data_IF_604013593880
#
_entry.id   IF_604013593880
#
_cell.length_a   1.000
_cell.length_b   1.000
_cell.length_c   1.000
_cell.angle_alpha   90.00
_cell.angle_beta   90.00
_cell.angle_gamma   90.00
#
_symmetry.space_group_name_H-M   'P 1'
#
loop_
_entity.id
_entity.type
_entity.pdbx_description
1 polymer ?
#
# COMPACT_ATOMS: atom_id res chain seq x y z
N UNK A 1 28.94 -3.08 30.60
CA UNK A 1 30.36 -3.39 29.94
C UNK A 1 30.57 -3.10 28.61
N UNK A 2 32.08 -3.05 27.79
CA UNK A 2 32.52 -2.35 26.57
C UNK A 2 31.63 -3.12 25.74
N UNK A 3 31.18 -4.26 25.54
CA UNK A 3 29.90 -4.80 24.96
C UNK A 3 28.55 -3.69 24.94
N UNK A 4 27.92 -3.46 25.77
CA UNK A 4 27.00 -2.62 26.72
C UNK A 4 27.02 -1.59 25.58
N UNK A 5 28.00 -0.39 25.94
CA UNK A 5 28.30 0.26 25.72
C UNK A 5 28.49 0.57 23.90
N UNK A 6 28.93 -0.31 23.27
CA UNK A 6 28.88 -0.51 21.68
C UNK A 6 27.78 -0.66 21.27
N UNK A 7 26.95 -1.69 22.35
CA UNK A 7 25.36 -1.86 21.63
C UNK A 7 24.67 -0.42 21.84
N UNK A 8 24.73 -0.09 22.38
CA UNK A 8 23.91 1.77 23.06
C UNK A 8 24.73 2.32 22.05
N UNK A 9 25.64 2.52 21.47
CA UNK A 9 26.56 3.30 20.52
C UNK A 9 25.90 3.34 19.13
N UNK A 10 25.92 2.02 18.98
CA UNK A 10 25.34 1.36 17.50
C UNK A 10 24.04 1.62 17.82
N UNK A 11 22.79 1.49 18.22
CA UNK A 11 21.41 1.89 18.54
C UNK A 11 21.62 3.63 18.53
N UNK A 12 22.22 4.65 19.02
CA UNK A 12 22.40 5.62 18.84
C UNK A 12 22.57 6.19 17.54
N UNK A 13 23.41 5.57 16.93
CA UNK A 13 23.71 6.08 15.60
C UNK A 13 22.71 5.70 14.79
N UNK A 14 22.51 4.09 14.82
CA UNK A 14 21.07 4.07 13.93
C UNK A 14 19.58 4.85 14.26
N UNK A 15 19.11 5.08 15.23
CA UNK A 15 18.28 6.15 15.85
C UNK A 15 18.48 7.75 15.00
N UNK A 16 19.98 8.01 15.15
CA UNK A 16 20.09 9.16 14.39
C UNK A 16 19.94 9.60 12.73
N UNK A 17 20.36 8.09 12.04
CA UNK A 17 20.08 8.05 10.91
C UNK A 17 18.73 8.25 10.43
N UNK A 18 17.93 7.26 11.47
CA UNK A 18 16.68 6.91 10.66
C UNK A 18 15.65 8.22 10.97
N UNK A 19 16.20 9.19 12.03
CA UNK A 19 15.57 10.45 12.09
C UNK A 19 15.85 11.88 11.07
N UNK A 20 16.76 11.31 9.76
CA UNK A 20 16.98 12.05 8.96
C UNK A 20 16.41 11.34 7.60
N UNK A 21 16.23 10.26 7.79
CA UNK A 21 15.28 9.76 6.27
C UNK A 21 13.81 9.82 6.42
N UNK A 22 13.18 10.93 7.52
CA UNK A 22 12.03 11.25 8.06
C UNK A 22 11.75 12.51 7.69
N UNK A 23 12.68 13.46 6.66
CA UNK A 23 11.88 14.33 6.46
C UNK A 23 11.03 14.74 5.89
N UNK A 24 9.63 14.39 6.58
CA UNK A 24 8.45 15.21 6.08
C UNK A 24 8.58 16.75 6.25
N UNK A 25 8.25 17.16 4.81
CA UNK A 25 8.57 18.59 4.93
C UNK A 25 7.16 19.06 5.26
N UNK A 26 5.96 18.44 6.11
CA UNK A 26 5.33 19.14 7.03
C UNK A 26 4.88 19.07 8.21
N UNK A 27 6.78 18.23 9.23
CA UNK A 27 6.73 18.60 10.40
C UNK A 27 7.22 20.02 10.96
N UNK A 28 5.88 20.65 10.86
CA UNK A 28 6.12 21.97 11.31
C UNK A 28 7.61 22.53 12.13
N UNK A 29 8.49 23.46 10.86
CA UNK A 29 9.05 24.51 11.54
C UNK A 29 8.66 25.76 11.74
N UNK A 30 9.61 26.82 12.33
CA UNK A 30 8.51 28.44 12.72
C UNK A 30 9.12 28.73 11.17
N UNK A 31 7.71 29.26 10.89
CA UNK A 31 7.93 30.02 9.63
C UNK A 31 9.27 31.22 9.41
N UNK A 32 10.38 30.55 8.02
CA UNK A 32 11.06 30.97 7.54
C UNK A 32 11.13 31.20 5.98
N UNK A 33 10.62 32.39 4.97
CA UNK A 33 10.57 32.33 3.86
C UNK A 33 10.07 31.43 2.46
N UNK A 34 8.77 32.01 2.04
CA UNK A 34 8.62 31.74 0.19
C UNK A 34 10.15 31.49 -0.54
N UNK A 35 10.12 30.63 -1.26
CA UNK A 35 10.86 30.46 -2.48
C UNK A 35 12.62 30.18 -1.96
N UNK A 36 11.79 28.20 -2.29
CA UNK A 36 13.07 27.58 -2.14
C UNK A 36 12.31 26.20 -3.08
N UNK A 37 12.57 26.05 -4.42
CA UNK A 37 12.73 24.99 -5.36
C UNK A 37 10.76 23.82 -5.02
N UNK A 38 10.17 24.30 -6.24
CA UNK A 38 8.94 23.85 -6.40
C UNK A 38 9.52 22.53 -7.93
N UNK A 39 11.02 22.59 -8.11
CA UNK A 39 11.39 21.66 -9.24
C UNK A 39 11.85 20.67 -8.77
N UNK A 40 11.68 19.10 -8.18
CA UNK A 40 12.15 17.91 -7.81
C UNK A 40 11.21 17.41 -8.46
N UNK A 41 10.58 17.03 -9.97
CA UNK A 41 10.02 15.73 -10.48
C UNK A 41 10.77 14.90 -10.32
N UNK A 42 10.51 14.16 -9.67
CA UNK A 42 10.96 12.72 -9.59
C UNK A 42 9.51 11.91 -9.07
N UNK A 43 8.88 11.36 -9.64
CA UNK A 43 8.21 10.18 -9.51
C UNK A 43 8.63 9.63 -8.18
N UNK A 44 8.24 9.69 -7.02
CA UNK A 44 8.19 8.95 -5.92
C UNK A 44 8.18 7.58 -6.16
N UNK A 45 9.65 6.56 -5.63
CA UNK A 45 9.62 5.41 -6.16
C UNK A 45 8.64 4.54 -5.77
N UNK A 46 7.57 3.32 -6.02
CA UNK A 46 6.83 2.94 -5.72
C UNK A 46 6.87 2.01 -4.10
N UNK A 47 8.06 1.75 -4.10
CA UNK A 47 8.85 1.52 -2.61
C UNK A 47 8.63 2.59 -1.88
N UNK A 48 9.39 3.50 -1.95
CA UNK A 48 9.12 5.19 -1.47
C UNK A 48 7.82 5.28 -0.82
N UNK A 49 6.86 5.81 -2.05
CA UNK A 49 5.14 5.59 -1.41
C UNK A 49 4.66 4.42 -0.65
N UNK A 50 5.44 3.17 -0.87
CA UNK A 50 4.74 1.72 0.05
C UNK A 50 5.16 2.19 1.25
N UNK A 51 6.69 2.58 1.57
CA UNK A 51 7.24 2.87 2.60
C UNK A 51 6.52 3.91 3.33
N UNK A 52 5.67 4.94 3.01
CA UNK A 52 4.90 6.46 3.32
C UNK A 52 3.92 6.04 3.93
N UNK A 53 2.99 5.06 3.51
CA UNK A 53 1.99 4.63 3.68
C UNK A 53 1.84 3.78 4.86
N UNK A 54 3.38 2.71 4.81
CA UNK A 54 3.13 1.67 5.49
C UNK A 54 3.78 2.21 7.20
N UNK A 55 4.57 3.64 7.50
CA UNK A 55 5.27 4.14 8.55
C UNK A 55 3.69 5.44 8.65
N UNK A 56 3.44 6.25 8.16
CA UNK A 56 2.30 7.17 7.97
C UNK A 56 0.60 6.92 8.25
N UNK A 57 0.07 5.41 7.48
CA UNK A 57 -0.80 5.18 7.42
C UNK A 57 -1.50 6.05 6.64
N UNK A 58 -1.15 6.99 5.88
CA UNK A 58 -1.89 7.77 5.18
C UNK A 58 -0.83 8.37 3.74
N UNK A 59 -1.94 8.33 2.48
CA UNK A 59 -0.81 9.11 1.23
C UNK A 59 -1.93 10.43 0.78
N UNK A 60 -1.42 11.36 0.51
CA UNK A 60 -1.64 12.68 0.30
C UNK A 60 -2.86 12.56 -1.01
N UNK A 61 -3.68 13.51 -1.10
CA UNK A 61 -5.09 13.38 -2.01
C UNK A 61 -4.57 13.82 -3.69
N UNK A 62 -3.24 13.71 -3.69
CA UNK A 62 -2.82 14.23 -4.89
C UNK A 62 -1.37 13.41 -5.17
N UNK A 63 -1.42 12.53 -4.00
CA UNK A 63 -0.24 11.41 -4.29
C UNK A 63 -1.65 10.16 -5.58
N UNK A 64 -0.54 10.15 -6.61
CA UNK A 64 -1.07 8.79 -7.80
C UNK A 64 -0.23 7.59 -7.36
N UNK A 65 -0.85 6.10 -7.33
CA UNK A 65 -0.85 5.47 -7.40
C UNK A 65 0.15 4.43 -8.58
N UNK A 66 1.68 4.33 -8.21
CA UNK A 66 2.57 4.25 -8.89
C UNK A 66 2.41 2.69 -9.64
N UNK A 67 2.52 1.82 -10.45
CA UNK A 67 2.55 0.74 -10.69
C UNK A 67 3.72 0.01 -9.62
N UNK A 68 3.59 -1.34 -9.28
CA UNK A 68 4.84 -2.20 -8.38
C UNK A 68 4.63 -1.33 -6.57
N UNK A 69 3.46 -0.65 -6.51
CA UNK A 69 3.18 0.08 -5.39
C UNK A 69 2.35 -1.27 -4.52
N UNK A 70 3.30 -1.36 -3.17
CA UNK A 70 2.64 -1.94 -2.34
C UNK A 70 1.68 -1.74 -0.75
N UNK A 71 1.18 -2.71 -0.71
CA UNK A 71 0.61 -2.49 0.97
C UNK A 71 0.71 -3.62 1.76
N UNK A 72 1.79 -3.37 2.97
CA UNK A 72 1.70 -4.42 4.13
C UNK A 72 0.51 -4.11 5.18
N UNK A 73 0.50 -5.60 5.10
CA UNK A 73 -0.71 -5.40 6.55
C UNK A 73 -0.61 -6.46 7.29
N UNK A 74 -0.48 -7.05 8.78
CA UNK A 74 0.09 -7.82 9.29
C UNK A 74 1.51 -8.02 10.11
N UNK A 75 2.03 -6.64 9.39
CA UNK A 75 3.52 -6.69 10.21
C UNK A 75 3.62 -5.01 10.38
N UNK A 76 4.05 -5.04 12.13
CA UNK A 76 4.40 -3.71 12.31
C UNK A 76 5.63 -3.17 11.59
N UNK A 77 5.85 -1.81 11.50
CA UNK A 77 6.62 -1.01 11.13
C UNK A 77 8.04 -1.22 11.73
N UNK A 78 8.09 -0.64 13.51
CA UNK A 78 8.54 -0.75 13.73
C UNK A 78 9.30 -1.53 14.65
N UNK A 79 8.97 -3.14 14.63
CA UNK A 79 9.31 -4.55 14.64
C UNK A 79 10.07 -4.40 13.59
N UNK A 80 10.12 -4.71 12.17
CA UNK A 80 10.81 -4.40 11.13
C UNK A 80 11.93 -3.79 10.72
N UNK A 81 11.74 -2.75 11.35
CA UNK A 81 13.04 -1.85 11.51
C UNK A 81 13.81 -2.01 12.38
N UNK A 82 13.62 -2.47 13.40
CA UNK A 82 14.29 -2.77 14.67
C UNK A 82 14.75 -4.13 14.38
N UNK A 83 14.13 -5.47 13.59
CA UNK A 83 14.39 -6.79 13.33
C UNK A 83 15.26 -7.30 12.45
N UNK A 84 14.80 -5.96 11.31
CA UNK A 84 15.51 -6.45 10.01
C UNK A 84 17.36 -6.20 10.14
N UNK A 85 18.06 -6.88 8.99
CA UNK A 85 19.69 -7.01 8.78
C UNK A 85 20.08 -5.18 8.54
N UNK A 86 21.26 -5.18 8.91
CA UNK A 86 21.88 -3.76 8.92
C UNK A 86 21.64 -3.10 7.68
N UNK A 87 21.77 -3.73 6.59
CA UNK A 87 21.74 -3.41 5.14
C UNK A 87 19.83 -2.61 4.33
N UNK A 88 19.49 -2.97 5.31
CA UNK A 88 17.62 -2.73 5.14
C UNK A 88 17.38 -2.00 6.23
N UNK A 89 17.94 -1.71 7.15
CA UNK A 89 17.25 -1.11 8.19
C UNK A 89 17.00 0.70 7.80
N UNK A 90 15.85 0.46 8.23
CA UNK A 90 15.01 1.77 7.90
C UNK A 90 14.68 1.80 6.54
N UNK A 91 14.58 0.99 5.42
CA UNK A 91 13.43 0.78 4.39
C UNK A 91 12.62 -0.47 4.42
N UNK A 92 11.17 -0.37 3.73
CA UNK A 92 10.52 -1.30 3.64
C UNK A 92 10.96 -2.33 3.21
N UNK A 93 10.43 -3.28 3.39
CA UNK A 93 10.95 -5.19 2.44
C UNK A 93 10.76 -5.30 1.21
N UNK A 94 11.74 -5.52 0.86
CA UNK A 94 11.55 -5.79 -1.08
C UNK A 94 10.29 -6.78 -1.19
N UNK A 95 10.14 -6.08 -2.60
CA UNK A 95 8.88 -7.14 -3.05
C UNK A 95 9.26 -8.44 -3.20
N UNK A 96 10.55 -8.79 -3.67
CA UNK A 96 11.30 -9.81 -4.01
C UNK A 96 11.16 -10.72 -2.55
N UNK A 97 11.94 -10.45 -1.57
CA UNK A 97 11.98 -10.53 -0.25
C UNK A 97 10.34 -11.11 0.56
N UNK A 98 9.57 -10.29 0.07
CA UNK A 98 7.97 -10.75 0.20
C UNK A 98 7.46 -11.92 -0.24
N UNK A 99 7.75 -11.75 -1.80
CA UNK A 99 7.33 -13.03 -2.54
C UNK A 99 7.95 -14.26 -1.94
N UNK A 100 9.25 -14.48 -1.60
CA UNK A 100 9.87 -15.48 -1.19
C UNK A 100 9.26 -16.24 0.40
N UNK A 101 8.90 -14.94 0.89
CA UNK A 101 7.60 -15.94 2.51
C UNK A 101 6.59 -17.18 2.35
N UNK A 102 6.87 -17.99 2.73
CA UNK A 102 5.76 -18.98 2.65
C UNK A 102 4.24 -18.55 3.59
N UNK A 103 3.37 -18.43 2.99
CA UNK A 103 2.37 -18.29 3.87
C UNK A 103 1.89 -18.65 4.87
N UNK A 104 2.84 -20.03 5.35
CA UNK A 104 2.67 -20.58 6.63
C UNK A 104 2.99 -20.50 7.40
N UNK A 105 4.09 -19.32 7.67
CA UNK A 105 4.98 -19.07 8.21
C UNK A 105 4.39 -17.87 9.02
N UNK A 106 3.64 -16.84 7.96
CA UNK A 106 3.09 -15.46 8.41
C UNK A 106 1.76 -15.54 8.03
N UNK A 107 1.19 -16.50 8.60
CA UNK A 107 -0.58 -16.60 8.09
C UNK A 107 -1.42 -15.35 7.98
N UNK A 108 -0.77 -14.23 9.18
CA UNK A 108 -1.54 -12.86 9.47
C UNK A 108 -0.92 -11.39 9.03
N UNK A 109 0.18 -12.05 8.10
CA UNK A 109 0.72 -11.31 7.39
C UNK A 109 -0.14 -11.40 5.63
N UNK A 110 -0.29 -10.22 5.22
CA UNK A 110 -0.85 -9.56 3.54
C UNK A 110 -0.34 -8.66 3.31
N UNK A 111 0.10 -9.18 1.87
CA UNK A 111 0.65 -7.73 0.93
C UNK A 111 -0.18 -7.62 -0.10
N UNK A 112 -0.42 -6.37 -0.33
CA UNK A 112 -1.36 -6.15 -1.58
C UNK A 112 -0.68 -5.41 -2.72
N UNK A 113 -0.36 -5.74 -3.76
CA UNK A 113 0.40 -5.50 -4.64
C UNK A 113 -0.24 -4.90 -5.84
N UNK A 114 -0.24 -3.87 -6.38
CA UNK A 114 -0.40 -3.08 -7.81
C UNK A 114 0.35 -3.84 -8.86
N UNK A 115 0.00 -4.30 -9.77
CA UNK A 115 0.98 -4.27 -10.83
C UNK A 115 0.05 -5.26 -12.09
N UNK A 116 0.06 -3.35 -13.14
CA UNK A 116 -0.83 -2.74 -13.96
C UNK A 116 -0.23 -4.15 -15.12
N UNK A 117 0.63 -4.52 -15.34
CA UNK A 117 1.54 -5.40 -15.94
C UNK A 117 0.87 -7.05 -16.08
N UNK A 118 0.75 -7.69 -15.14
CA UNK A 118 1.03 -8.97 -14.57
C UNK A 118 -0.74 -9.19 -13.79
N UNK A 119 -1.16 -8.32 -13.97
CA UNK A 119 -2.64 -8.43 -12.55
C UNK A 119 -3.64 -8.15 -14.08
N UNK A 120 -3.91 -9.55 -14.84
CA UNK A 120 -5.40 -9.75 -15.64
C UNK A 120 -6.61 -8.87 -15.18
N UNK A 121 -7.03 -9.09 -13.46
CA UNK A 121 -7.81 -8.77 -13.31
C UNK A 121 -8.19 -7.11 -13.28
N UNK A 122 -7.09 -6.55 -12.69
CA UNK A 122 -6.76 -5.21 -12.31
C UNK A 122 -6.94 -4.56 -14.36
N UNK A 123 -6.71 -5.34 -15.10
CA UNK A 123 -6.45 -4.71 -15.92
C UNK A 123 -7.90 -4.26 -16.99
N UNK A 124 -8.99 -5.72 -16.87
CA UNK A 124 -10.06 -6.15 -16.92
C UNK A 124 -11.01 -4.87 -16.55
N UNK A 125 -10.29 -4.68 -15.35
CA UNK A 125 -10.87 -3.41 -13.75
C UNK A 125 -10.77 -2.22 -14.93
N UNK A 126 -9.82 -1.91 -15.44
CA UNK A 126 -9.01 -0.57 -15.81
C UNK A 126 -9.84 -0.13 -17.27
N UNK A 127 -10.01 -1.21 -18.30
CA UNK A 127 -10.87 -1.13 -19.46
C UNK A 127 -12.56 -1.01 -19.05
N UNK A 128 -12.96 -1.64 -17.70
CA UNK A 128 -14.46 -1.40 -17.48
C UNK A 128 -14.40 0.07 -17.18
N UNK A 129 -13.59 0.84 -16.33
CA UNK A 129 -13.61 2.34 -16.09
C UNK A 129 -13.84 3.12 -17.02
N UNK A 130 -12.58 2.66 -18.05
CA UNK A 130 -12.34 3.75 -19.26
C UNK A 130 -13.40 3.56 -19.75
N UNK A 131 -14.59 2.47 -19.94
CA UNK A 131 -15.44 2.40 -21.36
C UNK A 131 -16.71 3.17 -20.45
N UNK A 132 -16.47 3.39 -19.11
CA UNK A 132 -17.66 3.68 -18.02
C UNK A 132 -17.73 4.95 -18.25
N UNK A 133 -16.15 5.47 -17.95
CA UNK A 133 -16.40 7.31 -17.56
C UNK A 133 -16.43 7.55 -19.26
N UNK A 134 -15.98 7.51 -20.18
CA UNK A 134 -16.54 8.07 -21.88
C UNK A 134 -18.10 8.37 -21.71
N UNK A 135 -18.89 7.62 -21.24
CA UNK A 135 -20.26 7.85 -21.01
C UNK A 135 -20.75 8.88 -20.11
N UNK A 136 -20.17 9.19 -19.16
CA UNK A 136 -20.46 9.77 -17.97
C UNK A 136 -20.42 11.83 -18.02
N UNK A 137 -21.59 11.98 -17.99
CA UNK A 137 -21.95 13.69 -18.18
C UNK A 137 -21.29 14.32 -17.02
N UNK A 138 -21.35 13.90 -15.50
CA UNK A 138 -20.71 14.34 -14.25
C UNK A 138 -19.80 13.85 -13.77
N UNK A 139 -18.74 14.13 -12.83
CA UNK A 139 -17.83 13.75 -12.15
C UNK A 139 -18.48 12.81 -10.94
N UNK A 140 -20.26 13.44 -10.58
CA UNK A 140 -20.87 12.84 -9.73
C UNK A 140 -21.27 11.27 -9.96
N UNK A 141 -21.45 10.90 -11.46
CA UNK A 141 -21.56 10.10 -12.16
C UNK A 141 -20.59 9.13 -12.29
N UNK A 142 -19.42 9.12 -12.49
CA UNK A 142 -18.20 8.62 -12.67
C UNK A 142 -17.66 8.03 -11.47
N UNK A 143 -17.61 9.00 -10.17
CA UNK A 143 -17.20 8.48 -8.46
C UNK A 143 -18.64 7.16 -8.08
N UNK A 144 -19.89 7.66 -8.66
CA UNK A 144 -20.66 6.75 -7.91
C UNK A 144 -20.29 4.40 -8.86
N UNK A 145 -20.43 5.37 -10.53
CA UNK A 145 -19.92 4.50 -11.34
C UNK A 145 -18.90 3.11 -10.50
N UNK A 146 -17.46 4.26 -10.39
CA UNK A 146 -16.69 3.44 -9.63
C UNK A 146 -16.82 2.88 -8.76
N UNK A 147 -17.60 3.31 -7.24
CA UNK A 147 -17.60 3.15 -6.25
C UNK A 147 -18.59 1.81 -6.61
N UNK A 148 -19.47 1.31 -7.52
CA UNK A 148 -20.29 0.20 -7.62
C UNK A 148 -19.27 -0.67 -8.06
N UNK A 149 -18.57 -0.21 -9.41
CA UNK A 149 -17.25 -1.08 -9.46
C UNK A 149 -16.79 -2.16 -8.83
N UNK A 150 -15.99 -1.32 -7.96
CA UNK A 150 -15.23 -1.69 -6.67
C UNK A 150 -16.08 -2.49 -5.96
N UNK A 151 -17.32 -1.70 -5.26
CA UNK A 151 -18.18 -2.96 -4.67
C UNK A 151 -17.93 -4.17 -4.70
N UNK A 152 -18.71 -3.96 -6.30
CA UNK A 152 -19.18 -5.57 -6.98
C UNK A 152 -17.81 -6.40 -7.13
N UNK A 153 -16.84 -6.18 -7.47
CA UNK A 153 -15.61 -6.63 -7.75
C UNK A 153 -14.91 -7.50 -6.77
N UNK A 154 -15.39 -6.30 -5.13
CA UNK A 154 -15.00 -7.25 -3.90
C UNK A 154 -16.19 -7.44 -2.84
N UNK A 155 -16.78 -8.17 -3.44
CA UNK A 155 -17.82 -8.74 -2.47
C UNK A 155 -19.27 -8.27 -2.66
N UNK A 156 -18.83 -7.13 -3.13
CA UNK A 156 -20.89 -6.25 -2.71
C UNK A 156 -21.03 -5.87 -1.89
N UNK A 157 -22.39 -5.42 -1.62
CA UNK A 157 -22.68 -4.63 -0.54
C UNK A 157 -22.85 -5.90 0.66
N UNK A 158 -22.40 -5.85 1.71
CA UNK A 158 -22.30 -6.58 2.81
C UNK A 158 -24.13 -6.90 3.11
N UNK A 159 -24.58 -7.47 3.23
CA UNK A 159 -25.52 -7.79 3.40
C UNK A 159 -26.04 -7.79 5.38
N UNK A 160 -25.16 -8.77 6.16
CA UNK A 160 -25.09 -9.00 7.53
C UNK A 160 -24.31 -8.22 7.67
N UNK A 161 -23.47 -6.84 7.63
CA UNK A 161 -22.28 -6.20 8.38
C UNK A 161 -21.29 -6.49 7.76
N UNK A 162 -20.30 -6.00 9.02
CA UNK A 162 -18.65 -5.75 9.03
C UNK A 162 -17.66 -7.44 9.17
N UNK A 163 -18.90 -7.52 10.49
CA UNK A 163 -17.80 -8.95 10.56
C UNK A 163 -17.89 -10.37 9.96
N UNK A 164 -19.11 -10.10 9.28
CA UNK A 164 -18.98 -11.76 8.35
C UNK A 164 -18.10 -10.91 6.64
N UNK A 165 -17.73 -10.14 6.22
CA UNK A 165 -17.01 -9.56 5.11
C UNK A 165 -15.05 -10.10 6.14
N UNK A 166 -15.15 -9.80 7.36
CA UNK A 166 -13.77 -10.30 7.85
C UNK A 166 -13.87 -11.46 7.39
N UNK A 167 -14.37 -12.51 8.11
CA UNK A 167 -14.67 -12.88 8.18
C UNK A 167 -14.20 -13.99 6.91
N UNK A 168 -15.29 -13.76 5.43
CA UNK A 168 -14.90 -14.50 4.21
C UNK A 168 -13.86 -13.91 3.53
N UNK A 169 -12.87 -12.09 3.97
CA UNK A 169 -12.17 -11.77 3.24
C UNK A 169 -10.86 -12.38 3.68
N UNK A 170 -11.19 -12.97 5.11
CA UNK A 170 -10.03 -13.35 5.10
C UNK A 170 -9.63 -15.13 4.74
N UNK A 171 -10.98 -15.91 4.83
CA UNK A 171 -10.73 -17.20 4.12
C UNK A 171 -10.37 -17.51 2.79
N UNK A 172 -11.15 -16.33 2.14
CA UNK A 172 -10.66 -15.72 0.40
C UNK A 172 -9.26 -15.18 0.43
N UNK A 173 -8.35 -14.70 1.65
CA UNK A 173 -6.80 -14.16 1.01
C UNK A 173 -6.14 -15.25 1.10
N UNK A 174 -6.76 -16.32 2.74
CA UNK A 174 -5.96 -17.58 2.73
C UNK A 174 -5.86 -18.01 1.64
N UNK A 175 -7.27 -18.69 0.96
CA UNK A 175 -7.07 -19.66 -0.33
C UNK A 175 -6.02 -19.09 -1.30
N UNK A 176 -6.27 -17.74 -1.38
CA UNK A 176 -5.54 -16.94 -2.37
C UNK A 176 -3.79 -17.01 -2.36
N UNK A 177 -3.75 -17.41 -1.04
CA UNK A 177 -2.30 -17.07 -0.71
C UNK A 177 -1.57 -18.77 -0.61
N UNK A 178 -2.63 -19.71 -0.64
CA UNK A 178 -2.32 -21.00 -0.37
C UNK A 178 -1.89 -21.22 -2.18
N UNK A 179 -2.77 -20.60 -2.81
CA UNK A 179 -2.71 -20.85 -4.61
C UNK A 179 -1.58 -20.17 -5.62
N UNK A 180 -1.35 -19.38 -4.66
CA UNK A 180 -0.37 -18.47 -5.16
C UNK A 180 1.46 -18.99 -4.27
N UNK A 181 1.05 -19.60 -3.38
CA UNK A 181 2.18 -19.75 -2.61
C UNK A 181 3.07 -18.61 -2.30
N UNK A 182 2.58 -17.67 -1.89
CA UNK A 182 2.69 -16.44 -1.40
C UNK A 182 2.41 -15.53 -0.84
N UNK A 183 2.45 -14.35 0.24
CA UNK A 183 1.66 -13.46 1.22
C UNK A 183 1.74 -12.22 0.00
N UNK A 184 2.09 -12.17 -0.94
CA UNK A 184 1.92 -10.91 -1.94
C UNK A 184 0.93 -11.80 -3.09
N UNK A 185 -0.40 -10.36 -2.37
CA UNK A 185 -1.63 -10.73 -3.63
C UNK A 185 -1.89 -9.20 -4.31
N UNK A 186 -1.86 -10.13 -5.86
CA UNK A 186 -2.22 -8.68 -6.66
C UNK A 186 -3.77 -8.13 -6.12
N UNK A 187 -3.86 -6.69 -5.87
CA UNK A 187 -5.38 -6.04 -5.73
C UNK A 187 -6.47 -6.96 -6.62
N UNK A 188 -5.77 -7.37 -8.56
CA UNK A 188 -7.57 -7.14 -9.03
C UNK A 188 -7.74 -8.85 -8.75
N UNK A 189 -7.17 -9.49 -8.19
CA UNK A 189 -7.06 -11.13 -7.97
C UNK A 189 -8.01 -11.01 -6.26
N UNK A 190 -8.43 -9.84 -5.39
CA UNK A 190 -8.67 -9.97 -4.40
C UNK A 190 -10.39 -10.23 -4.68
N UNK A 191 -11.43 -11.31 -4.77
CA UNK A 191 -12.20 -11.49 -4.84
C UNK A 191 -13.67 -10.89 -3.47
N UNK A 192 -13.07 -10.68 -2.28
CA UNK A 192 -13.57 -10.26 -1.17
C UNK A 192 -12.42 -9.80 -0.66
N UNK A 193 -13.01 -8.30 -0.61
CA UNK A 193 -11.91 -6.80 0.15
C UNK A 193 -12.98 -6.33 1.62
N UNK A 194 -12.02 -5.94 2.28
CA UNK A 194 -12.39 -5.00 3.37
C UNK A 194 -12.24 -3.12 2.77
N UNK A 195 -12.63 -3.20 3.91
CA UNK A 195 -12.66 -1.25 3.06
C UNK A 195 -11.23 -1.21 2.92
N UNK A 196 -10.06 -1.21 3.30
CA UNK A 196 -8.59 -0.57 3.28
C UNK A 196 -8.50 -1.84 1.87
N UNK A 197 -8.97 -2.57 1.12
CA UNK A 197 -8.67 -3.38 -0.20
C UNK A 197 -9.60 -2.51 -1.03
N UNK A 198 -10.75 -2.21 -0.83
CA UNK A 198 -11.58 -0.98 -1.90
C UNK A 198 -11.25 0.19 -1.84
N UNK A 199 -10.71 0.84 -0.50
CA UNK A 199 -10.17 2.19 -0.61
C UNK A 199 -9.32 2.17 -1.60
N UNK A 200 -8.02 1.06 -1.61
CA UNK A 200 -6.97 1.16 -2.32
C UNK A 200 -7.58 1.13 -3.98
N UNK A 201 -8.03 -0.06 -4.47
CA UNK A 201 -8.63 0.33 -5.53
C UNK A 201 -9.02 0.91 -6.08
N UNK A 202 -10.51 1.58 -5.12
CA UNK A 202 -10.71 2.53 -5.79
C UNK A 202 -9.71 4.11 -6.46
N UNK A 203 -9.00 4.16 -5.56
CA UNK A 203 -7.75 5.25 -5.64
C UNK A 203 -7.23 4.96 -7.18
N UNK A 204 -6.88 3.55 -7.11
CA UNK A 204 -5.72 2.82 -8.51
C UNK A 204 -6.96 3.17 -9.32
N UNK A 205 -7.72 2.82 -9.25
CA UNK A 205 -8.77 3.40 -10.64
C UNK A 205 -9.22 4.60 -10.92
N UNK A 206 -9.43 5.34 -9.92
CA UNK A 206 -9.84 6.64 -9.84
C UNK A 206 -8.30 7.47 -10.37
N UNK A 207 -7.52 6.96 -10.00
CA UNK A 207 -5.85 7.76 -11.00
C UNK A 207 -5.80 7.53 -12.42
N UNK A 208 -6.29 6.92 -12.84
CA UNK A 208 -6.53 6.26 -14.14
C UNK A 208 -7.21 6.66 -15.22
N UNK A 209 -8.33 7.33 -14.72
CA UNK A 209 -9.33 8.59 -15.17
C UNK A 209 -8.86 9.64 -14.84
N UNK A 210 -7.95 9.80 -14.33
CA UNK A 210 -7.66 11.68 -13.76
C UNK A 210 -8.52 12.25 -12.62
N UNK A 211 -9.29 11.72 -12.03
CA UNK A 211 -10.59 12.11 -10.96
C UNK A 211 -9.53 12.81 -9.94
#
# INVERSE_FOLDING_TARGET
>A
TEESYQLQLALAIRLSSEATCADNPNFLGPAADESASRDSDSSASAETMSHRLWINGCLSYFDKVPDGFYWIYGMDPYVWTVCSVLQESGRIPSIESLKAVDPTVAPSVEVILIDRYNDPSLKELQIGILSMSASCISVEEVVDQLAKLVCDHMGGAAPAGEDDLVSMSKERSDDLKDCLGTIVLPIGSLSVGLCRHRALLFKVLADIIDL
#
